data_IF_097597012855
#
_entry.id   IF_097597012855
#
_cell.length_a   1.000
_cell.length_b   1.000
_cell.length_c   1.000
_cell.angle_alpha   90.00
_cell.angle_beta   90.00
_cell.angle_gamma   90.00
#
_symmetry.space_group_name_H-M   'P 1'
#
loop_
_entity.id
_entity.type
_entity.pdbx_description
1 polymer ?
#
# COMPACT_ATOMS: atom_id res chain seq x y z
N UNK A 1 33.48 47.30 -25.89
CA UNK A 1 33.33 45.66 -26.78
C UNK A 1 32.36 44.61 -25.93
N UNK A 2 30.93 44.90 -26.52
CA UNK A 2 29.55 44.38 -25.73
C UNK A 2 29.14 43.43 -26.58
N UNK A 3 30.18 42.10 -26.41
CA UNK A 3 29.60 40.74 -27.27
C UNK A 3 28.38 39.83 -26.51
N UNK A 4 27.64 39.58 -27.86
CA UNK A 4 27.06 38.14 -27.82
C UNK A 4 26.44 37.90 -26.54
N UNK A 5 25.32 38.50 -25.67
CA UNK A 5 25.53 37.25 -24.96
C UNK A 5 23.24 37.31 -25.10
N UNK A 6 22.69 37.78 -25.50
CA UNK A 6 21.52 37.57 -26.18
C UNK A 6 21.21 36.36 -27.01
N UNK A 7 22.16 35.49 -26.74
CA UNK A 7 21.70 34.04 -27.50
C UNK A 7 21.68 32.70 -26.39
N UNK A 8 22.24 33.15 -25.18
CA UNK A 8 22.76 32.80 -24.77
C UNK A 8 21.17 32.16 -23.52
N UNK A 9 20.66 33.01 -23.29
CA UNK A 9 19.34 33.19 -22.25
C UNK A 9 18.48 32.26 -22.69
N UNK A 10 18.02 32.55 -24.23
CA UNK A 10 17.10 31.38 -24.44
C UNK A 10 17.60 30.30 -24.94
N UNK A 11 18.67 29.84 -24.86
CA UNK A 11 19.02 28.53 -25.48
C UNK A 11 19.33 27.62 -24.03
N UNK A 12 19.44 28.35 -22.50
CA UNK A 12 19.39 28.03 -21.21
C UNK A 12 18.27 27.98 -21.01
N UNK A 13 17.07 28.71 -21.27
CA UNK A 13 15.57 28.75 -20.65
C UNK A 13 15.21 27.61 -21.27
N UNK A 14 15.17 27.21 -23.14
CA UNK A 14 15.04 26.07 -23.83
C UNK A 14 15.35 24.89 -23.48
N UNK A 15 16.48 24.80 -22.64
CA UNK A 15 16.97 23.42 -22.20
C UNK A 15 16.51 23.24 -21.00
N UNK A 16 16.22 24.02 -20.32
CA UNK A 16 15.68 24.10 -18.68
C UNK A 16 14.17 23.26 -18.83
N UNK A 17 13.29 24.29 -20.04
CA UNK A 17 11.86 23.74 -20.17
C UNK A 17 11.83 22.22 -20.98
N UNK A 18 12.69 21.76 -21.82
CA UNK A 18 12.91 20.50 -21.92
C UNK A 18 13.11 19.60 -20.75
N UNK A 19 14.51 19.85 -20.14
CA UNK A 19 14.24 18.82 -18.71
C UNK A 19 12.86 18.82 -17.73
N UNK A 20 12.14 19.83 -18.11
CA UNK A 20 11.04 20.22 -17.02
C UNK A 20 9.69 19.11 -17.89
N UNK A 21 9.96 19.16 -18.70
CA UNK A 21 8.89 18.41 -19.93
C UNK A 21 9.12 17.09 -19.62
N UNK A 22 10.46 16.40 -19.20
CA UNK A 22 11.50 14.94 -19.07
C UNK A 22 10.41 14.51 -17.87
N UNK A 23 10.49 15.05 -16.82
CA UNK A 23 10.57 15.51 -15.60
C UNK A 23 9.08 15.12 -15.42
N UNK A 24 8.01 15.39 -15.97
CA UNK A 24 6.61 15.68 -15.79
C UNK A 24 5.69 14.51 -16.29
N UNK A 25 6.36 12.98 -17.02
CA UNK A 25 5.48 11.85 -17.24
C UNK A 25 5.25 10.51 -16.52
N UNK A 26 6.23 10.89 -15.29
CA UNK A 26 6.02 9.68 -14.37
C UNK A 26 4.66 9.42 -14.00
N UNK A 27 3.62 8.65 -14.65
CA UNK A 27 2.33 8.40 -13.92
C UNK A 27 2.84 7.41 -13.19
N UNK A 28 2.06 7.19 -12.08
CA UNK A 28 1.96 6.31 -11.08
C UNK A 28 1.35 5.62 -11.80
N UNK A 29 2.21 4.23 -11.79
CA UNK A 29 1.63 2.95 -12.24
C UNK A 29 0.87 2.25 -10.65
N UNK A 30 -0.23 1.76 -10.81
CA UNK A 30 -0.65 1.00 -10.04
C UNK A 30 0.29 -0.03 -8.81
N UNK A 31 0.15 0.42 -7.75
CA UNK A 31 1.13 -1.14 -7.22
C UNK A 31 0.86 -2.86 -7.73
N UNK A 32 -0.15 -2.99 -7.94
CA UNK A 32 -0.03 -4.52 -8.54
C UNK A 32 -0.23 -4.68 -9.94
N UNK A 33 0.78 -5.70 -10.70
CA UNK A 33 0.21 -5.82 -11.70
C UNK A 33 -0.84 -5.58 -12.61
N UNK A 34 -0.67 -5.21 -14.13
CA UNK A 34 -1.90 -4.89 -14.58
C UNK A 34 -2.88 -5.87 -14.68
N UNK A 35 -4.00 -5.91 -13.94
CA UNK A 35 -5.31 -6.60 -13.26
C UNK A 35 -5.74 -6.25 -11.81
N UNK A 36 -7.42 -6.52 -11.81
CA UNK A 36 -7.81 -6.59 -10.50
C UNK A 36 -7.31 -8.08 -10.18
N UNK A 37 -7.32 -7.21 -8.32
CA UNK A 37 -7.15 -8.56 -7.22
C UNK A 37 -8.44 -9.27 -6.91
N UNK A 38 -8.47 -9.82 -7.37
CA UNK A 38 -9.96 -10.93 -6.77
C UNK A 38 -9.62 -11.43 -5.48
N UNK A 39 -10.42 -10.74 -4.74
CA UNK A 39 -10.46 -10.89 -2.83
C UNK A 39 -11.28 -12.52 -3.17
N UNK A 40 -10.73 -13.06 -1.63
CA UNK A 40 -10.94 -14.62 -1.89
C UNK A 40 -11.93 -14.58 -0.06
N UNK A 41 -12.42 -15.48 0.21
CA UNK A 41 -12.49 -15.88 1.68
C UNK A 41 -11.58 -16.91 2.30
N UNK A 42 -11.83 -17.36 2.95
CA UNK A 42 -11.35 -17.96 4.27
C UNK A 42 -11.10 -19.29 3.68
N UNK A 43 -11.62 -20.07 2.42
CA UNK A 43 -11.55 -21.32 2.19
C UNK A 43 -10.85 -20.68 0.72
N UNK A 44 -10.67 -19.65 -0.02
CA UNK A 44 -10.00 -19.60 -0.62
C UNK A 44 -10.74 -19.22 -2.04
N UNK A 45 -12.16 -18.83 -1.91
CA UNK A 45 -13.16 -18.53 -2.83
C UNK A 45 -13.48 -17.22 -3.01
N UNK A 46 -13.25 -17.01 -4.65
CA UNK A 46 -13.68 -15.60 -4.95
C UNK A 46 -14.62 -15.04 -4.31
N UNK A 47 -14.74 -14.03 -4.13
CA UNK A 47 -15.95 -12.89 -3.06
C UNK A 47 -16.89 -12.34 -4.58
N UNK A 48 -17.96 -12.22 -4.53
CA UNK A 48 -19.16 -11.64 -5.28
C UNK A 48 -18.91 -10.48 -4.97
N UNK A 49 -18.59 -9.37 -5.90
CA UNK A 49 -19.18 -7.40 -5.67
C UNK A 49 -20.35 -7.70 -5.14
N UNK A 50 -20.42 -6.51 -4.05
CA UNK A 50 -21.48 -6.75 -2.85
C UNK A 50 -21.70 -7.59 -1.90
N UNK A 51 -20.97 -8.55 -1.88
CA UNK A 51 -21.35 -9.83 -0.97
C UNK A 51 -20.76 -9.27 0.73
N UNK A 52 -20.90 -9.94 1.48
CA UNK A 52 -20.58 -8.88 2.71
C UNK A 52 -19.92 -9.98 4.07
N UNK A 53 -19.61 -11.54 2.43
CA UNK A 53 -18.52 -12.38 3.25
C UNK A 53 -17.14 -11.56 3.61
N UNK A 54 -17.11 -11.77 4.79
CA UNK A 54 -15.45 -11.57 4.90
C UNK A 54 -13.97 -11.94 4.36
N UNK A 55 -13.29 -11.08 3.57
CA UNK A 55 -12.13 -11.52 2.62
C UNK A 55 -10.62 -12.14 3.61
N UNK A 56 -9.75 -12.74 3.52
CA UNK A 56 -9.12 -13.07 3.88
C UNK A 56 -7.53 -12.86 3.02
N UNK A 57 -6.75 -11.74 3.89
CA UNK A 57 -5.87 -11.39 3.27
C UNK A 57 -4.32 -12.21 3.14
N UNK A 58 -4.91 -13.52 3.58
CA UNK A 58 -3.65 -14.74 3.48
C UNK A 58 -3.98 -15.42 2.12
N UNK A 59 -5.40 -15.32 1.95
CA UNK A 59 -5.92 -15.86 0.86
C UNK A 59 -5.72 -14.98 -0.60
N UNK A 60 -6.15 -13.94 -0.56
CA UNK A 60 -5.76 -12.75 -1.49
C UNK A 60 -4.76 -12.13 -1.85
N UNK A 61 -4.08 -12.35 -1.30
CA UNK A 61 -2.54 -11.55 -1.36
C UNK A 61 -1.47 -12.19 -1.10
N UNK A 62 -1.18 -13.25 -0.60
CA UNK A 62 -0.56 -14.28 -0.37
C UNK A 62 -0.63 -15.83 -1.48
N UNK A 63 -1.60 -16.31 -0.78
CA UNK A 63 -2.02 -17.83 -1.66
C UNK A 63 -2.12 -17.55 -3.05
N UNK A 64 -2.48 -16.58 -3.52
CA UNK A 64 -2.85 -16.83 -5.15
C UNK A 64 -1.13 -16.51 -5.74
N UNK A 65 -0.10 -16.41 -5.19
CA UNK A 65 1.53 -16.30 -5.58
C UNK A 65 1.68 -14.74 -5.54
N UNK A 66 1.48 -13.77 -5.05
CA UNK A 66 1.65 -12.35 -5.58
C UNK A 66 2.74 -12.14 -4.44
N UNK A 67 2.14 -12.40 -3.24
CA UNK A 67 3.34 -12.02 -2.05
C UNK A 67 3.82 -13.47 -1.19
N UNK A 68 4.95 -13.17 -0.46
CA UNK A 68 4.63 -13.74 1.11
C UNK A 68 4.07 -13.39 2.00
N UNK A 69 3.43 -14.49 2.94
CA UNK A 69 2.56 -14.06 3.86
C UNK A 69 3.42 -13.89 4.70
N UNK A 70 4.53 -14.56 5.56
CA UNK A 70 5.52 -14.11 5.93
C UNK A 70 6.60 -12.67 5.99
N UNK A 71 6.41 -12.41 4.76
CA UNK A 71 6.69 -10.99 4.63
C UNK A 71 6.30 -9.88 4.69
N UNK A 72 4.62 -10.08 4.63
CA UNK A 72 3.19 -9.27 4.36
C UNK A 72 3.00 -8.92 6.38
N UNK A 73 3.27 -10.19 6.89
CA UNK A 73 3.26 -9.64 8.59
C UNK A 73 4.14 -9.63 9.04
N UNK A 74 4.87 -9.58 8.53
CA UNK A 74 6.70 -9.32 9.00
C UNK A 74 6.57 -7.46 9.51
N UNK A 75 5.57 -6.92 8.82
CA UNK A 75 5.43 -5.23 8.87
C UNK A 75 5.12 -5.18 10.45
N UNK A 76 5.25 -3.83 10.27
CA UNK A 76 5.58 -2.98 12.24
C UNK A 76 4.09 -3.49 12.13
N UNK A 77 3.19 -3.09 11.70
CA UNK A 77 1.94 -2.71 12.18
C UNK A 77 0.70 -4.05 12.34
N UNK A 78 1.45 -5.21 11.82
CA UNK A 78 1.13 -6.65 12.20
C UNK A 78 1.34 -7.33 13.51
N UNK A 79 2.64 -6.41 13.87
CA UNK A 79 3.63 -6.68 14.92
C UNK A 79 2.72 -5.98 16.46
N UNK A 80 2.40 -4.29 16.42
CA UNK A 80 2.53 -3.74 16.90
C UNK A 80 1.81 -3.71 18.29
N UNK A 81 2.37 -4.46 19.32
CA UNK A 81 1.37 -4.44 20.90
C UNK A 81 0.87 -6.26 20.77
N UNK A 82 1.66 -7.12 19.78
CA UNK A 82 1.36 -8.47 19.45
C UNK A 82 1.53 -9.42 20.66
N UNK A 83 2.37 -9.06 21.94
CA UNK A 83 3.29 -9.79 22.60
C UNK A 83 2.10 -9.49 24.11
N UNK A 84 1.74 -8.34 24.11
CA UNK A 84 0.69 -8.03 25.07
C UNK A 84 -1.10 -7.84 24.71
N UNK A 85 -1.31 -9.25 24.04
CA UNK A 85 -2.97 -9.68 23.94
C UNK A 85 -3.45 -10.10 25.34
N UNK A 86 -4.60 -9.26 25.37
CA UNK A 86 -5.67 -9.46 26.58
C UNK A 86 -6.54 -10.97 25.99
N UNK A 87 -6.79 -11.91 26.67
CA UNK A 87 -7.52 -13.18 26.48
C UNK A 87 -8.64 -13.06 27.46
N UNK A 88 -8.52 -12.43 28.63
CA UNK A 88 -10.00 -12.19 29.57
C UNK A 88 -9.20 -11.60 30.72
N UNK A 89 -9.75 -10.56 31.28
CA UNK A 89 -10.94 -9.75 30.51
C UNK A 89 -10.65 -8.94 29.28
N UNK A 90 -11.84 -8.85 28.44
CA UNK A 90 -10.97 -7.61 27.29
C UNK A 90 -10.63 -6.38 27.87
N UNK A 91 -9.43 -6.09 27.07
CA UNK A 91 -8.98 -4.70 27.13
C UNK A 91 -9.82 -3.45 27.35
N UNK A 92 -10.49 -3.63 26.64
CA UNK A 92 -11.85 -2.75 26.66
C UNK A 92 -13.30 -3.72 26.25
N UNK A 93 -13.99 -3.47 26.86
CA UNK A 93 -15.47 -3.89 27.52
C UNK A 93 -16.51 -3.23 26.54
N UNK A 94 -16.13 -2.01 26.05
CA UNK A 94 -16.91 -1.54 24.96
C UNK A 94 -16.66 -1.88 23.68
N UNK A 95 -15.50 -2.72 23.42
CA UNK A 95 -14.71 -2.95 22.26
C UNK A 95 -14.00 -4.48 22.25
N UNK A 96 -14.51 -5.28 22.57
CA UNK A 96 -14.15 -6.54 22.75
C UNK A 96 -12.98 -7.05 21.80
N UNK A 97 -13.29 -6.72 20.30
CA UNK A 97 -12.65 -7.29 19.44
C UNK A 97 -10.60 -6.43 19.81
N UNK A 98 -11.10 -5.23 20.54
CA UNK A 98 -9.29 -4.97 20.74
C UNK A 98 -8.45 -5.62 21.42
N UNK A 99 -7.78 -6.26 21.28
CA UNK A 99 -7.30 -7.31 22.14
C UNK A 99 -5.71 -6.80 22.69
N UNK A 100 -5.09 -5.89 21.82
CA UNK A 100 -3.63 -5.43 21.85
C UNK A 100 -3.53 -4.13 21.99
N UNK A 101 -3.28 -3.76 22.76
CA UNK A 101 -2.25 -1.61 22.59
C UNK A 101 -1.72 -1.24 21.04
N UNK A 102 -1.24 -2.08 20.56
CA UNK A 102 -1.27 -1.89 19.26
C UNK A 102 -1.98 -1.69 18.24
N UNK A 103 -1.58 -2.02 16.94
CA UNK A 103 -2.47 -2.20 15.69
C UNK A 103 -2.94 -3.91 15.35
N UNK A 104 -2.00 -4.86 16.46
CA UNK A 104 -2.00 -6.06 15.79
C UNK A 104 -3.41 -6.62 16.07
N UNK A 105 -4.25 -7.08 15.01
CA UNK A 105 -5.44 -7.66 14.87
C UNK A 105 -6.60 -6.26 15.12
N UNK A 106 -6.02 -5.37 14.50
CA UNK A 106 -7.00 -3.72 14.37
C UNK A 106 -7.00 -4.23 12.91
N UNK A 107 -8.45 -3.70 12.25
CA UNK A 107 -8.83 -3.80 10.93
C UNK A 107 -8.59 -5.23 10.02
#
# INVERSE_FOLDING_TARGET
MRGKNYLVAPVVLGIVLFFLAILGTSSARASHPAGDVTLRDLNGDPISIGSTTPYSPKQTCATSGCHDYGTITSGFHFNQGKDEIAENPPRDASKPWVLSPGMYGKW
#
